data_IF_402907271937
#
_entry.id   IF_402907271937
#
_cell.length_a   1.000
_cell.length_b   1.000
_cell.length_c   1.000
_cell.angle_alpha   90.00
_cell.angle_beta   90.00
_cell.angle_gamma   90.00
#
_symmetry.space_group_name_H-M   'P 1'
#
loop_
_entity.id
_entity.type
_entity.pdbx_description
1 polymer ?
#
# COMPACT_ATOMS: atom_id res chain seq x y z
N UNK A 1 -4.23 -4.24 17.87
CA UNK A 1 -4.15 -3.39 16.58
C UNK A 1 -5.35 -2.73 15.84
N UNK A 2 -6.48 -3.55 15.70
CA UNK A 2 -7.79 -2.96 15.05
C UNK A 2 -8.07 -1.97 15.95
N UNK A 3 -7.95 -1.07 17.31
CA UNK A 3 -8.28 0.37 17.89
C UNK A 3 -7.26 1.08 17.59
N UNK A 4 -6.04 0.89 17.35
CA UNK A 4 -5.08 1.48 16.57
C UNK A 4 -5.41 1.87 15.63
N UNK A 5 -5.74 0.93 14.46
CA UNK A 5 -5.94 1.24 13.09
C UNK A 5 -7.58 2.09 12.29
N UNK A 6 -8.14 1.74 13.08
CA UNK A 6 -9.19 2.68 13.64
C UNK A 6 -9.04 4.40 13.30
N UNK A 7 -7.98 4.31 14.56
CA UNK A 7 -7.60 5.87 15.05
C UNK A 7 -6.92 6.54 13.79
N UNK A 8 -6.06 5.54 13.15
CA UNK A 8 -5.62 6.39 11.74
C UNK A 8 -6.43 6.80 10.48
N UNK A 9 -8.02 6.89 10.22
CA UNK A 9 -8.98 7.47 9.92
C UNK A 9 -9.18 9.39 10.35
N UNK A 10 -9.02 9.24 11.24
CA UNK A 10 -9.64 10.33 12.03
C UNK A 10 -8.42 11.77 11.27
N UNK A 11 -7.62 11.38 11.15
CA UNK A 11 -6.31 12.62 10.26
C UNK A 11 -5.66 13.07 11.83
N UNK A 12 -4.51 14.70 11.36
CA UNK A 12 -4.62 14.89 12.36
C UNK A 12 -3.17 14.17 13.03
N UNK A 13 -3.08 15.53 14.56
CA UNK A 13 -2.38 14.71 15.32
C UNK A 13 -2.23 13.71 15.91
N UNK A 14 -3.54 13.02 16.11
CA UNK A 14 -3.91 11.83 16.67
C UNK A 14 -3.17 10.71 15.78
N UNK A 15 -3.80 10.92 14.19
CA UNK A 15 -2.94 9.89 13.60
C UNK A 15 -1.56 9.43 13.44
N UNK A 16 -1.11 11.05 13.44
CA UNK A 16 0.58 10.90 13.35
C UNK A 16 1.41 10.27 14.15
N UNK A 17 0.81 10.19 15.77
CA UNK A 17 1.05 9.34 17.33
C UNK A 17 0.93 8.14 17.02
N UNK A 18 -0.27 7.67 16.51
CA UNK A 18 -0.44 6.32 16.42
C UNK A 18 -0.10 5.80 15.18
N UNK A 19 0.88 6.75 14.41
CA UNK A 19 1.44 6.18 13.10
C UNK A 19 2.93 5.58 14.03
N UNK A 20 3.37 6.81 14.71
CA UNK A 20 4.86 6.52 15.25
C UNK A 20 4.78 5.02 15.85
N UNK A 21 3.69 5.18 17.14
CA UNK A 21 3.26 3.32 17.99
C UNK A 21 2.78 2.35 16.49
N UNK A 22 2.39 2.51 15.80
CA UNK A 22 2.25 1.68 14.77
C UNK A 22 3.28 0.91 13.98
N UNK A 23 4.51 1.95 14.05
CA UNK A 23 5.59 1.84 12.94
C UNK A 23 6.92 1.19 14.06
N UNK A 24 6.60 1.25 15.11
CA UNK A 24 7.00 0.35 16.32
C UNK A 24 6.91 -1.26 16.31
N UNK A 25 6.14 -1.45 16.00
CA UNK A 25 5.52 -3.27 15.92
C UNK A 25 5.57 -3.76 14.73
N UNK A 26 5.74 -5.24 14.71
CA UNK A 26 5.82 -5.81 13.50
C UNK A 26 4.56 -5.98 12.79
N UNK A 27 5.15 -5.97 11.72
CA UNK A 27 3.58 -6.01 10.71
C UNK A 27 2.44 -6.67 10.98
N UNK A 28 1.23 -6.00 11.13
CA UNK A 28 -0.08 -7.16 10.94
C UNK A 28 -0.57 -8.17 10.14
N UNK A 29 -0.12 -9.11 10.84
CA UNK A 29 -0.21 -10.52 9.78
C UNK A 29 -1.86 -10.98 9.52
N UNK A 30 -2.79 -10.15 10.09
CA UNK A 30 -3.94 -10.16 9.19
C UNK A 30 -4.06 -9.29 7.89
N UNK A 31 -3.88 -7.89 8.04
CA UNK A 31 -3.20 -7.47 7.01
C UNK A 31 -2.34 -7.47 6.16
N UNK A 32 -1.25 -8.04 5.71
CA UNK A 32 0.01 -8.87 5.68
C UNK A 32 -0.73 -9.74 4.62
N UNK A 33 -1.76 -10.83 5.12
CA UNK A 33 -2.44 -11.50 4.14
C UNK A 33 -3.43 -11.71 3.89
N UNK A 34 -4.16 -10.82 4.22
CA UNK A 34 -4.82 -10.04 3.12
C UNK A 34 -4.63 -9.22 1.90
N UNK A 35 -3.18 -8.31 2.09
CA UNK A 35 -2.34 -8.06 0.73
C UNK A 35 -2.15 -8.86 0.19
N UNK A 36 -1.66 -10.05 0.61
CA UNK A 36 -0.72 -11.52 -0.20
C UNK A 36 -1.45 -12.32 -0.83
N UNK A 37 -3.17 -12.85 -0.20
CA UNK A 37 -4.44 -13.19 -0.43
C UNK A 37 -5.21 -12.77 -1.55
N UNK A 38 -4.44 -12.33 -3.05
CA UNK A 38 -5.59 -11.27 -3.58
C UNK A 38 -6.76 -12.32 -4.69
N UNK A 39 -7.94 -11.58 -4.60
CA UNK A 39 -8.52 -12.74 -5.33
C UNK A 39 -9.40 -11.59 -6.69
N UNK A 40 -10.07 -12.42 -7.55
CA UNK A 40 -10.41 -11.30 -8.21
C UNK A 40 -11.90 -10.50 -7.72
N UNK A 41 -12.37 -10.67 -6.56
CA UNK A 41 -13.23 -9.88 -5.81
C UNK A 41 -12.20 -9.13 -5.07
N UNK A 42 -11.40 -8.88 -4.94
CA UNK A 42 -10.34 -7.89 -4.25
C UNK A 42 -10.76 -6.75 -3.83
N UNK A 43 -11.61 -5.96 -2.83
CA UNK A 43 -11.49 -5.15 -2.53
C UNK A 43 -10.51 -3.59 -2.50
N UNK A 44 -10.29 -3.12 -3.69
CA UNK A 44 -9.21 -2.40 -3.64
C UNK A 44 -9.15 -1.12 -2.89
N UNK A 45 -9.99 -0.51 -2.33
CA UNK A 45 -10.75 0.30 -1.50
C UNK A 45 -10.20 0.21 -0.50
N UNK A 46 -10.44 -0.98 0.43
CA UNK A 46 -10.04 -1.84 1.70
C UNK A 46 -8.67 -1.74 1.71
N UNK A 47 -7.37 -2.82 0.92
CA UNK A 47 -6.39 -3.03 0.48
C UNK A 47 -5.62 -1.65 0.47
N UNK A 48 -6.05 -0.81 -0.61
CA UNK A 48 -5.12 0.49 -0.85
C UNK A 48 -6.12 1.69 -0.59
N UNK A 49 -6.51 1.58 0.84
CA UNK A 49 -7.35 3.02 1.68
C UNK A 49 -6.47 4.04 1.18
N UNK A 50 -7.31 4.94 0.10
CA UNK A 50 -6.77 6.21 0.18
C UNK A 50 -7.14 7.64 0.45
N UNK A 51 -8.43 6.92 1.57
CA UNK A 51 -9.15 7.56 2.49
C UNK A 51 -8.35 8.32 3.62
N UNK A 52 -7.02 7.65 4.28
CA UNK A 52 -6.57 7.59 5.06
C UNK A 52 -4.93 7.55 4.51
N UNK A 53 -3.93 8.76 4.54
CA UNK A 53 -2.41 8.53 4.15
C UNK A 53 -1.70 7.34 5.35
N UNK A 54 -2.30 7.52 6.19
CA UNK A 54 -0.91 6.11 7.06
C UNK A 54 -1.61 5.04 6.56
N UNK A 55 -3.13 4.98 6.47
CA UNK A 55 -3.55 3.31 6.29
C UNK A 55 -3.18 3.12 4.56
N UNK A 56 -2.68 3.84 4.05
CA UNK A 56 -2.20 3.90 2.42
C UNK A 56 -0.69 3.43 2.39
N UNK A 57 0.13 4.33 3.21
CA UNK A 57 1.53 3.89 3.35
C UNK A 57 1.94 2.86 3.95
N UNK A 58 1.17 2.17 5.08
CA UNK A 58 0.64 0.86 5.87
C UNK A 58 1.08 0.02 4.59
N UNK A 59 -0.55 -0.07 3.98
CA UNK A 59 -0.73 -0.82 2.86
C UNK A 59 0.36 -1.12 2.05
N UNK A 60 1.37 -0.07 1.32
CA UNK A 60 2.15 0.02 0.41
C UNK A 60 4.02 -0.13 1.08
N UNK A 61 4.06 -0.27 2.27
CA UNK A 61 5.05 -0.80 3.03
C UNK A 61 4.78 -2.47 2.95
N UNK A 62 3.46 -3.18 2.96
CA UNK A 62 3.61 -4.35 3.26
C UNK A 62 4.03 -4.77 1.54
N UNK A 63 2.87 -4.22 0.21
CA UNK A 63 3.41 -4.40 -0.93
C UNK A 63 5.18 -4.13 -1.00
N UNK A 64 5.74 -3.56 -0.69
CA UNK A 64 7.43 -3.25 -0.87
C UNK A 64 7.87 -4.57 -0.35
N UNK A 65 7.48 -5.15 1.32
CA UNK A 65 8.44 -6.04 1.36
C UNK A 65 8.11 -7.09 0.53
N UNK A 66 6.93 -7.69 -0.09
CA UNK A 66 6.61 -8.28 -1.04
C UNK A 66 7.31 -8.65 -1.95
N UNK A 67 7.40 -7.66 -3.09
CA UNK A 67 7.88 -7.26 -4.58
C UNK A 67 9.64 -6.84 -4.06
N UNK A 68 10.01 -6.86 -2.80
CA UNK A 68 11.46 -6.67 -2.60
C UNK A 68 12.31 -8.19 -1.76
N UNK A 69 11.01 -9.13 -1.48
CA UNK A 69 11.26 -10.21 -0.92
C UNK A 69 11.92 -11.77 -1.78
N UNK A 70 13.31 -11.70 -1.46
CA UNK A 70 14.14 -12.33 -2.71
C UNK A 70 13.91 -13.90 -2.21
N UNK A 71 13.65 -14.22 -1.16
CA UNK A 71 13.63 -15.23 -0.66
C UNK A 71 13.08 -16.81 -1.22
N UNK A 72 11.56 -16.29 -2.38
CA UNK A 72 10.28 -16.98 -2.66
C UNK A 72 10.16 -16.14 -4.04
N UNK A 73 11.31 -16.01 -4.77
CA UNK A 73 10.61 -15.52 -6.39
C UNK A 73 9.36 -16.13 -6.84
N UNK A 74 8.85 -17.17 -7.04
CA UNK A 74 7.86 -17.83 -7.94
C UNK A 74 6.50 -17.45 -7.23
N UNK A 75 6.55 -17.33 -5.84
CA UNK A 75 5.19 -16.60 -5.42
C UNK A 75 5.12 -15.47 -5.39
N UNK A 76 6.24 -14.88 -5.36
CA UNK A 76 6.57 -12.97 -5.39
C UNK A 76 5.95 -12.78 -7.18
N UNK A 77 6.37 -13.32 -8.47
CA UNK A 77 6.55 -13.00 -9.84
C UNK A 77 4.10 -13.50 -9.55
N UNK A 78 4.52 -14.78 -8.73
CA UNK A 78 2.91 -14.85 -9.33
C UNK A 78 1.95 -13.69 -8.67
N UNK A 79 2.30 -13.57 -7.56
CA UNK A 79 1.50 -12.46 -6.46
C UNK A 79 1.50 -11.10 -7.24
N UNK A 80 2.77 -10.96 -8.16
CA UNK A 80 2.70 -9.88 -9.06
C UNK A 80 1.63 -9.81 -10.06
N UNK A 81 1.45 -11.31 -10.89
CA UNK A 81 1.33 -10.97 -11.75
C UNK A 81 -0.26 -11.18 -11.38
N UNK A 82 -1.07 -11.67 -10.32
CA UNK A 82 -2.34 -11.44 -9.52
C UNK A 82 -2.55 -10.16 -9.59
N UNK A 83 -1.54 -9.58 -8.83
CA UNK A 83 -1.60 -7.89 -8.45
C UNK A 83 -2.53 -6.50 -9.41
N UNK A 84 -1.69 -7.02 -11.03
CA UNK A 84 -2.04 -6.92 -12.42
C UNK A 84 -3.28 -7.02 -12.57
N UNK A 85 -3.55 -7.98 -12.90
CA UNK A 85 -4.40 -8.85 -13.50
C UNK A 85 -5.64 -8.54 -12.80
N UNK A 86 -5.92 -8.19 -11.44
CA UNK A 86 -6.94 -8.27 -10.43
C UNK A 86 -7.41 -6.46 -10.51
N UNK A 87 -6.21 -5.53 -10.75
CA UNK A 87 -6.33 -4.61 -11.06
C UNK A 87 -5.93 -3.30 -10.22
N UNK A 88 -4.81 -3.79 -9.01
CA UNK A 88 -4.41 -3.23 -8.58
C UNK A 88 -3.30 -2.17 -8.69
N UNK A 89 -2.45 -2.06 -9.91
CA UNK A 89 -2.54 -1.18 -10.42
C UNK A 89 -2.56 -0.03 -11.10
N UNK A 90 -3.75 -0.74 -11.53
CA UNK A 90 -5.13 0.58 -12.17
C UNK A 90 -5.63 1.35 -10.85
N UNK A 91 -5.70 0.53 -9.75
CA UNK A 91 -6.03 1.31 -8.58
C UNK A 91 -5.28 2.52 -7.89
N UNK A 92 -4.29 2.31 -8.14
CA UNK A 92 -2.96 2.65 -7.56
C UNK A 92 -2.71 3.88 -8.29
N UNK A 93 -2.53 3.78 -9.59
CA UNK A 93 -2.75 4.68 -10.52
C UNK A 93 -4.00 5.91 -9.82
N UNK A 94 -4.99 5.33 -10.43
CA UNK A 94 -6.23 6.02 -9.66
C UNK A 94 -6.39 7.06 -8.16
N UNK A 95 -5.70 5.97 -7.60
CA UNK A 95 -5.42 6.85 -6.00
C UNK A 95 -4.28 8.01 -6.57
N UNK A 96 -3.35 7.75 -6.96
CA UNK A 96 -2.00 8.60 -7.50
C UNK A 96 -2.24 9.90 -8.00
N UNK A 97 -3.48 10.25 -8.81
CA UNK A 97 -3.67 11.18 -9.57
C UNK A 97 -5.25 11.84 -8.99
N UNK A 98 -5.78 10.80 -7.96
CA UNK A 98 -7.19 11.70 -7.68
C UNK A 98 -6.73 12.34 -6.18
N UNK A 99 -5.73 12.08 -6.00
CA UNK A 99 -4.86 12.77 -4.51
C UNK A 99 -4.53 14.38 -4.31
N UNK A 100 -4.72 14.72 -5.95
CA UNK A 100 -4.50 15.96 -6.15
C UNK A 100 -5.00 17.28 -4.98
N UNK A 101 -6.15 16.60 -4.16
CA UNK A 101 -7.07 18.13 -3.62
C UNK A 101 -7.25 17.49 -2.27
N UNK A 102 -7.02 16.55 -1.75
CA UNK A 102 -7.59 16.38 -0.20
C UNK A 102 -6.05 16.47 1.12
N UNK A 103 -5.07 16.20 0.68
CA UNK A 103 -4.43 15.47 1.70
C UNK A 103 -2.80 16.60 2.08
N UNK A 104 -3.36 17.86 1.41
CA UNK A 104 -2.17 18.73 1.14
C UNK A 104 -1.51 19.28 2.87
N UNK A 105 -2.13 18.75 4.02
CA UNK A 105 -1.60 18.84 5.11
C UNK A 105 -1.14 17.82 6.38
N UNK A 106 -0.91 16.74 5.68
CA UNK A 106 -0.51 15.29 6.00
C UNK A 106 0.83 15.40 5.97
N UNK A 107 1.56 15.35 7.53
CA UNK A 107 2.77 15.20 7.88
C UNK A 107 3.58 13.47 7.17
N UNK A 108 2.91 12.61 6.63
CA UNK A 108 3.38 11.59 5.99
C UNK A 108 3.18 11.47 4.40
N UNK A 109 2.33 12.56 4.32
CA UNK A 109 2.09 12.71 2.37
C UNK A 109 3.30 12.54 1.03
N UNK A 110 4.52 13.25 2.05
CA UNK A 110 6.06 13.18 0.60
C UNK A 110 5.90 11.47 0.97
N UNK A 111 6.06 10.71 1.88
CA UNK A 111 6.56 9.50 2.41
C UNK A 111 5.41 8.85 1.67
N UNK A 112 4.52 8.90 1.51
CA UNK A 112 2.96 7.80 1.05
C UNK A 112 3.72 8.29 -0.60
N UNK A 113 3.38 9.32 -0.88
CA UNK A 113 3.77 9.56 -2.86
C UNK A 113 5.07 8.90 -3.01
N UNK A 114 6.19 8.97 -2.07
CA UNK A 114 7.85 8.14 -2.30
C UNK A 114 7.18 6.91 -2.59
N UNK A 115 6.35 5.85 -1.51
CA UNK A 115 5.87 4.93 -1.73
C UNK A 115 5.09 4.55 -3.05
N UNK A 116 4.41 5.13 -3.53
CA UNK A 116 3.28 4.97 -3.98
C UNK A 116 4.17 4.64 -5.65
N UNK A 117 5.08 6.13 -5.85
CA UNK A 117 5.69 5.97 -6.97
C UNK A 117 7.21 5.05 -7.25
N UNK A 118 7.60 4.58 -5.76
CA UNK A 118 8.49 3.51 -5.59
C UNK A 118 7.46 2.31 -6.53
N UNK A 119 6.73 1.88 -5.98
CA UNK A 119 5.82 0.67 -6.30
C UNK A 119 5.69 0.79 -7.57
N UNK A 120 4.93 1.96 -8.24
CA UNK A 120 4.51 1.98 -9.57
C UNK A 120 5.88 2.04 -10.63
N UNK A 121 6.88 2.67 -9.73
CA UNK A 121 7.96 2.48 -10.98
C UNK A 121 9.07 1.10 -10.79
N UNK A 122 8.68 0.48 -10.16
CA UNK A 122 8.99 -0.89 -10.08
C UNK A 122 7.99 -2.02 -10.71
N UNK A 123 6.80 -2.10 -10.87
CA UNK A 123 6.16 -2.53 -11.94
C UNK A 123 6.19 -1.67 -13.17
N UNK A 124 6.30 -0.57 -13.81
CA UNK A 124 6.96 -0.05 -14.73
C UNK A 124 8.06 -0.53 -15.53
N UNK A 125 9.24 -0.51 -14.37
CA UNK A 125 10.80 -1.20 -15.34
C UNK A 125 10.69 -2.45 -15.29
N UNK A 126 9.05 -3.25 -14.55
CA UNK A 126 9.24 -4.73 -14.67
C UNK A 126 8.81 -4.92 -16.25
N UNK A 127 7.67 -4.10 -16.40
CA UNK A 127 6.93 -4.50 -17.81
C UNK A 127 8.00 -3.64 -19.09
N UNK A 128 8.92 -3.05 -18.98
CA UNK A 128 9.57 -2.77 -20.11
C UNK A 128 11.18 -3.91 -20.21
N UNK A 129 11.32 -5.08 -19.16
CA UNK A 129 11.89 -5.92 -19.45
C UNK A 129 11.33 -7.02 -19.88
N UNK A 130 10.33 -7.44 -20.52
CA UNK A 130 9.39 -8.36 -20.91
C UNK A 130 9.09 -8.22 -22.21
N UNK A 131 9.52 -7.03 -22.65
CA UNK A 131 8.75 -6.77 -24.32
C UNK A 131 10.15 -6.71 -24.71
#
# INVERSE_FOLDING_TARGET
FDQLWSLLSYGGVISSHIWELISMIPTNSHLAHMISSLSPETNWSEVLDSTSTYRLEYALRIIKLIIHQRDIECDRQQWMVEFEQFGGIQHMYNVFFKQEVKCLRERLRSACLASLLEVLAFFLVIANEEG
#
